data_IF_192367644708
#
_entry.id   IF_192367644708
#
_cell.length_a   1.000
_cell.length_b   1.000
_cell.length_c   1.000
_cell.angle_alpha   90.00
_cell.angle_beta   90.00
_cell.angle_gamma   90.00
#
_symmetry.space_group_name_H-M   'P 1'
#
loop_
_entity.id
_entity.type
_entity.pdbx_description
1 polymer ?
#
# COMPACT_ATOMS: atom_id res chain seq x y z
N UNK A 1 -50.78 -32.24 14.85
CA UNK A 1 -50.03 -32.65 16.01
C UNK A 1 -48.84 -33.03 15.71
N UNK A 2 -47.68 -32.73 15.65
CA UNK A 2 -46.77 -31.27 16.24
C UNK A 2 -46.27 -30.51 14.76
N UNK A 3 -46.18 -28.98 14.48
CA UNK A 3 -46.17 -28.08 14.87
C UNK A 3 -44.62 -28.18 15.84
N UNK A 4 -43.37 -27.81 15.02
CA UNK A 4 -42.88 -26.38 15.15
C UNK A 4 -41.12 -26.62 14.72
N UNK A 5 -40.97 -25.11 14.24
CA UNK A 5 -39.72 -24.79 14.20
C UNK A 5 -38.34 -25.44 13.66
N UNK A 6 -37.45 -24.56 12.68
CA UNK A 6 -37.07 -24.05 13.01
C UNK A 6 -36.58 -23.30 11.63
N UNK A 7 -37.13 -21.38 11.81
CA UNK A 7 -36.46 -20.94 10.80
C UNK A 7 -34.93 -20.74 11.32
N UNK A 8 -33.93 -20.62 10.71
CA UNK A 8 -33.04 -19.74 10.53
C UNK A 8 -31.99 -19.77 8.93
N UNK A 9 -32.86 -19.10 8.62
CA UNK A 9 -31.91 -18.35 7.08
C UNK A 9 -30.67 -17.27 8.74
N UNK A 10 -29.23 -18.10 7.96
CA UNK A 10 -28.68 -17.39 8.61
C UNK A 10 -28.92 -16.10 7.59
N UNK A 11 -28.86 -14.87 8.35
CA UNK A 11 -28.63 -13.73 7.56
C UNK A 11 -27.14 -13.44 7.30
N UNK A 12 -26.82 -14.03 6.36
CA UNK A 12 -25.06 -13.33 6.13
C UNK A 12 -24.85 -12.39 6.07
N UNK A 13 -24.29 -11.15 6.81
CA UNK A 13 -24.37 -10.13 7.04
C UNK A 13 -22.58 -10.12 6.20
N UNK A 14 -22.86 -10.39 4.96
CA UNK A 14 -22.13 -10.10 4.22
C UNK A 14 -21.49 -8.27 4.58
N UNK A 15 -20.74 -8.68 5.13
CA UNK A 15 -19.83 -6.74 5.25
C UNK A 15 -19.33 -7.01 3.63
N UNK A 16 -19.75 -6.75 2.81
CA UNK A 16 -19.17 -6.08 1.67
C UNK A 16 -18.78 -4.39 2.20
N UNK A 17 -17.64 -4.54 2.51
CA UNK A 17 -16.70 -3.33 2.33
C UNK A 17 -16.70 -2.89 0.69
N UNK A 18 -17.72 -2.27 0.43
CA UNK A 18 -17.86 -1.90 -0.83
C UNK A 18 -17.08 -0.48 -0.50
N UNK A 19 -15.69 -0.66 -0.52
CA UNK A 19 -14.98 0.62 -1.35
C UNK A 19 -15.78 1.20 -2.56
N UNK A 20 -16.46 2.14 -1.87
CA UNK A 20 -17.00 3.04 -3.43
C UNK A 20 -15.70 4.05 -3.98
N UNK A 21 -15.59 2.77 -5.00
CA UNK A 21 -14.84 3.26 -5.81
C UNK A 21 -15.67 4.84 -6.73
N UNK A 22 -15.32 5.65 -6.44
CA UNK A 22 -15.75 7.24 -7.33
C UNK A 22 -16.05 6.90 -8.09
N UNK A 23 -17.41 6.83 -8.53
CA UNK A 23 -17.95 7.86 -9.74
C UNK A 23 -17.74 8.52 -10.51
N UNK A 24 -16.92 8.09 -11.62
CA UNK A 24 -16.57 8.83 -12.79
C UNK A 24 -14.80 8.90 -12.97
N UNK A 25 -14.55 8.69 -14.07
CA UNK A 25 -12.84 9.60 -14.62
C UNK A 25 -11.45 8.56 -14.19
N UNK A 26 -12.13 7.86 -13.11
CA UNK A 26 -10.88 6.70 -12.09
C UNK A 26 -10.57 5.85 -11.51
N UNK A 27 -9.80 4.79 -11.79
CA UNK A 27 -9.70 3.78 -11.75
C UNK A 27 -8.45 3.50 -10.64
N UNK A 28 -9.18 3.29 -9.23
CA UNK A 28 -8.25 2.65 -8.38
C UNK A 28 -7.85 1.24 -8.09
N UNK A 29 -6.81 0.40 -7.64
CA UNK A 29 -6.51 -0.99 -7.35
C UNK A 29 -5.31 -1.01 -6.42
N UNK A 30 -5.46 -1.68 -5.39
CA UNK A 30 -4.75 -2.33 -4.89
C UNK A 30 -3.37 -2.48 -5.44
N UNK A 31 -2.22 -2.84 -5.00
CA UNK A 31 -0.89 -3.45 -5.67
C UNK A 31 -0.06 -3.58 -4.40
N UNK A 32 0.66 -4.94 -4.66
CA UNK A 32 1.87 -5.20 -3.62
C UNK A 32 2.99 -5.11 -4.41
N UNK A 33 4.01 -4.70 -4.13
CA UNK A 33 5.21 -4.55 -4.83
C UNK A 33 6.49 -5.24 -4.02
N UNK A 34 7.29 -6.14 -4.22
CA UNK A 34 8.02 -6.82 -3.60
C UNK A 34 8.95 -6.09 -4.11
N UNK A 35 9.76 -5.63 -3.12
CA UNK A 35 11.27 -4.73 -3.07
C UNK A 35 12.19 -5.26 -2.08
N UNK A 36 13.47 -5.49 -2.84
CA UNK A 36 14.83 -5.99 -2.37
C UNK A 36 15.20 -4.70 -1.65
N UNK A 37 15.93 -5.06 -0.52
CA UNK A 37 16.45 -4.12 0.10
C UNK A 37 17.71 -4.53 0.92
N UNK A 38 18.80 -4.02 0.60
CA UNK A 38 20.01 -3.89 0.95
C UNK A 38 20.75 -2.91 1.87
N UNK A 39 20.70 -3.03 3.24
CA UNK A 39 21.13 -1.57 3.76
C UNK A 39 21.96 -1.72 4.71
N UNK A 40 22.73 -0.87 5.92
CA UNK A 40 23.40 -1.01 7.12
C UNK A 40 22.24 -0.53 7.95
N UNK A 41 21.67 -1.05 8.80
CA UNK A 41 20.29 -0.35 10.20
C UNK A 41 21.40 -0.43 11.44
N UNK A 42 21.19 0.20 12.65
CA UNK A 42 21.53 0.47 13.99
C UNK A 42 21.23 -1.10 14.16
N UNK A 43 21.68 -1.47 15.29
CA UNK A 43 20.97 -2.87 15.90
C UNK A 43 20.41 -2.43 17.17
N UNK A 44 19.70 -3.63 16.91
CA UNK A 44 18.48 -2.79 18.37
C UNK A 44 18.67 -2.88 19.25
N UNK A 45 19.06 -2.02 20.56
CA UNK A 45 19.08 -2.04 22.01
C UNK A 45 19.03 -3.26 22.38
N UNK A 46 17.44 -4.05 22.26
CA UNK A 46 17.11 -5.08 22.83
C UNK A 46 17.50 -5.99 22.69
N UNK A 47 18.25 -6.42 21.72
CA UNK A 47 19.16 -7.24 21.25
C UNK A 47 20.47 -7.91 22.74
N UNK A 48 20.27 -6.45 22.79
CA UNK A 48 21.96 -6.26 23.39
C UNK A 48 21.27 -6.18 25.56
N UNK A 49 20.10 -6.28 26.27
CA UNK A 49 19.62 -6.69 27.10
C UNK A 49 20.27 -7.39 27.83
N UNK A 50 21.17 -8.75 27.25
CA UNK A 50 21.94 -9.38 27.85
C UNK A 50 23.60 -9.02 28.37
N UNK A 51 23.60 -7.85 28.37
CA UNK A 51 24.93 -7.29 28.99
C UNK A 51 24.69 -5.76 28.36
N UNK A 52 25.11 -4.73 29.69
CA UNK A 52 25.01 -3.58 29.71
C UNK A 52 26.54 -2.65 28.99
N UNK A 53 26.14 -3.03 27.64
CA UNK A 53 27.25 -1.85 26.69
C UNK A 53 26.60 -1.83 25.36
N UNK A 54 25.25 -0.83 25.11
CA UNK A 54 25.11 -0.39 24.46
C UNK A 54 26.01 0.36 23.12
N UNK A 55 26.55 -0.16 22.86
CA UNK A 55 27.16 0.38 21.38
C UNK A 55 26.57 0.87 20.38
N UNK A 56 25.49 2.30 20.66
CA UNK A 56 24.83 2.68 19.30
C UNK A 56 25.44 3.23 18.26
N UNK A 57 26.44 2.79 17.59
CA UNK A 57 27.43 2.70 16.64
C UNK A 57 27.58 1.46 15.46
N UNK A 58 27.10 0.51 16.57
CA UNK A 58 27.23 -0.50 15.59
C UNK A 58 26.37 -1.32 14.59
N UNK A 59 26.41 -1.14 13.88
CA UNK A 59 25.31 -1.42 12.64
C UNK A 59 25.12 -2.88 12.04
N UNK A 60 24.35 -3.38 11.59
CA UNK A 60 23.71 -4.68 10.76
C UNK A 60 23.10 -4.80 9.67
N UNK A 61 23.13 -5.61 8.91
CA UNK A 61 23.17 -5.67 7.51
C UNK A 61 22.23 -6.24 7.41
N UNK A 62 21.03 -5.44 6.71
CA UNK A 62 19.40 -6.33 6.20
C UNK A 62 19.47 -6.42 4.99
N UNK A 63 19.55 -7.34 4.25
CA UNK A 63 19.49 -7.89 3.37
C UNK A 63 18.23 -8.57 3.21
N UNK A 64 17.43 -8.49 2.34
CA UNK A 64 15.91 -9.06 2.22
C UNK A 64 14.76 -8.26 1.38
N UNK A 65 13.58 -9.37 1.12
CA UNK A 65 12.80 -8.54 0.11
C UNK A 65 11.32 -8.59 1.34
N UNK A 66 11.31 -7.20 0.90
CA UNK A 66 9.65 -6.69 1.41
C UNK A 66 8.55 -6.88 0.64
N UNK A 67 7.66 -6.91 0.91
CA UNK A 67 6.12 -6.62 -0.17
C UNK A 67 5.79 -4.89 0.18
N UNK A 68 5.62 -4.16 -0.31
CA UNK A 68 4.93 -2.58 0.00
C UNK A 68 3.96 -2.52 -0.77
N UNK A 69 2.77 -2.53 0.10
CA UNK A 69 1.41 -2.30 -0.20
C UNK A 69 1.53 -0.86 -0.66
N UNK A 70 0.58 -0.97 -1.80
CA UNK A 70 -0.03 0.70 -2.04
C UNK A 70 -1.57 0.83 -2.63
N UNK A 71 -1.53 1.83 -3.23
CA UNK A 71 -2.95 1.95 -4.25
C UNK A 71 -2.44 2.75 -5.43
N UNK A 72 -2.57 2.19 -6.05
CA UNK A 72 -2.34 2.92 -7.74
C UNK A 72 -4.22 3.47 -8.26
N UNK A 73 -3.88 4.59 -8.83
CA UNK A 73 -5.07 5.21 -9.01
C UNK A 73 -4.48 5.75 -10.39
N UNK A 74 -5.40 5.69 -11.80
CA UNK A 74 -5.12 6.57 -12.98
C UNK A 74 -6.18 6.60 -13.42
N UNK A 75 -6.44 7.86 -14.50
CA UNK A 75 -7.99 8.71 -14.99
C UNK A 75 -7.80 7.17 -16.08
N UNK A 76 -9.43 6.67 -16.28
CA UNK A 76 -9.92 6.07 -16.92
C UNK A 76 -9.83 6.54 -18.36
N UNK A 77 -10.37 5.69 -19.66
CA UNK A 77 -10.52 6.18 -20.56
C UNK A 77 -11.18 7.30 -21.49
N UNK A 78 -11.90 7.61 -20.03
CA UNK A 78 -12.82 9.17 -20.47
C UNK A 78 -12.45 10.49 -19.83
N UNK A 79 -10.99 10.48 -19.56
CA UNK A 79 -10.29 11.50 -19.15
C UNK A 79 -9.03 11.42 -20.01
N UNK A 80 -8.37 12.60 -20.84
CA UNK A 80 -7.35 12.79 -20.97
C UNK A 80 -6.23 12.64 -20.38
N UNK A 81 -5.44 11.57 -20.10
CA UNK A 81 -4.29 11.35 -19.65
C UNK A 81 -3.46 12.58 -19.73
N UNK A 82 -2.70 13.48 -18.97
CA UNK A 82 -1.73 14.41 -19.00
C UNK A 82 -0.48 13.95 -19.42
N UNK A 83 -0.15 12.49 -18.58
CA UNK A 83 0.91 12.27 -18.71
C UNK A 83 0.96 10.75 -18.58
N UNK A 84 1.15 9.87 -19.64
CA UNK A 84 0.87 7.93 -19.16
C UNK A 84 1.63 7.68 -18.40
N UNK A 85 2.66 8.52 -18.62
CA UNK A 85 4.76 8.02 -18.06
C UNK A 85 4.82 8.68 -17.00
N UNK A 86 4.08 9.10 -16.21
CA UNK A 86 4.69 9.51 -15.21
C UNK A 86 3.53 9.27 -13.63
N UNK A 87 3.99 8.64 -13.08
CA UNK A 87 3.26 8.53 -11.64
C UNK A 87 3.75 9.01 -10.51
N UNK A 88 2.82 9.90 -9.30
CA UNK A 88 3.09 10.42 -8.47
C UNK A 88 3.29 9.34 -7.22
N UNK A 89 4.22 8.88 -7.07
CA UNK A 89 4.53 8.06 -5.90
C UNK A 89 4.25 9.10 -4.36
N UNK A 90 3.09 8.70 -3.67
CA UNK A 90 2.44 9.64 -2.56
C UNK A 90 2.72 8.40 -1.25
N UNK A 91 3.96 9.41 0.01
CA UNK A 91 4.89 8.51 0.86
C UNK A 91 4.07 9.64 1.89
N UNK A 92 3.15 8.79 2.94
CA UNK A 92 2.70 9.18 4.50
C UNK A 92 3.36 9.45 5.47
N UNK A 93 3.07 10.48 6.00
CA UNK A 93 3.49 10.65 7.11
C UNK A 93 4.11 9.52 8.27
N UNK A 94 4.59 10.09 9.12
CA UNK A 94 4.70 9.43 10.49
C UNK A 94 2.79 9.14 11.39
N UNK A 95 2.72 7.69 11.86
CA UNK A 95 1.20 7.55 12.40
C UNK A 95 0.11 7.37 11.24
N UNK A 96 0.58 7.49 10.39
CA UNK A 96 -0.39 7.62 8.99
C UNK A 96 -0.58 5.95 7.82
N UNK A 97 -1.18 5.93 7.24
CA UNK A 97 -0.81 4.54 6.23
C UNK A 97 -1.12 5.53 4.34
N UNK A 98 -1.63 4.59 3.77
CA UNK A 98 -1.79 4.95 2.31
C UNK A 98 -3.31 6.09 2.15
N UNK A 99 -4.03 5.42 3.13
CA UNK A 99 -5.63 6.43 3.11
C UNK A 99 -5.40 7.82 3.91
N UNK A 100 -3.98 8.24 4.01
CA UNK A 100 -4.11 9.53 4.01
C UNK A 100 -3.92 10.38 3.01
N UNK A 101 -3.82 9.42 1.66
CA UNK A 101 -3.93 10.12 0.51
C UNK A 101 -5.31 10.26 -0.21
N UNK A 102 -5.94 9.26 0.11
CA UNK A 102 -7.77 9.41 -0.09
C UNK A 102 -8.20 8.51 1.26
N UNK A 103 -8.40 9.12 2.35
CA UNK A 103 -9.38 9.10 3.13
C UNK A 103 -10.78 8.28 3.35
N UNK A 104 -11.10 6.99 3.82
CA UNK A 104 -11.67 6.56 3.30
C UNK A 104 -13.29 6.82 4.19
N UNK A 105 -13.28 7.83 5.04
CA UNK A 105 -14.16 8.77 6.08
C UNK A 105 -14.98 9.40 4.88
N UNK A 106 -16.39 9.21 4.77
CA UNK A 106 -17.34 10.27 3.49
C UNK A 106 -16.89 11.92 4.01
N UNK A 107 -17.21 12.15 5.43
CA UNK A 107 -16.99 13.67 5.69
C UNK A 107 -15.52 14.30 4.93
N UNK A 108 -14.73 13.27 4.37
CA UNK A 108 -13.40 13.55 4.60
C UNK A 108 -13.05 13.50 2.32
N UNK A 109 -13.87 12.83 1.75
CA UNK A 109 -13.85 12.43 0.48
C UNK A 109 -13.63 13.45 -0.13
N UNK A 110 -13.81 14.78 0.18
CA UNK A 110 -12.86 16.05 -0.66
C UNK A 110 -11.46 16.33 -0.34
N UNK A 111 -10.88 15.73 0.67
CA UNK A 111 -9.94 15.77 0.99
C UNK A 111 -8.96 14.94 0.45
N UNK A 112 -9.37 13.89 -0.79
CA UNK A 112 -8.71 13.00 -1.45
C UNK A 112 -7.73 13.33 -2.35
N UNK A 113 -6.84 13.26 -2.11
CA UNK A 113 -5.43 13.82 -3.32
C UNK A 113 -5.21 12.96 -4.47
N UNK A 114 -5.72 11.68 -3.97
CA UNK A 114 -5.52 10.97 -5.08
C UNK A 114 -6.88 10.70 -6.29
N UNK A 115 -7.81 10.94 -5.35
CA UNK A 115 -9.14 11.35 -6.73
C UNK A 115 -8.60 12.65 -7.28
N UNK A 116 -8.55 13.86 -6.74
CA UNK A 116 -7.73 15.23 -7.12
C UNK A 116 -7.15 15.25 -8.29
N UNK A 117 -5.78 14.56 -8.01
CA UNK A 117 -4.96 14.29 -9.17
C UNK A 117 -5.37 13.70 -10.44
N UNK A 118 -6.11 12.68 -9.75
CA UNK A 118 -6.68 11.17 -11.16
C UNK A 118 -8.03 12.45 -11.93
N UNK A 119 -8.58 12.99 -11.38
CA UNK A 119 -9.43 14.33 -12.06
C UNK A 119 -9.01 15.27 -12.70
N UNK A 120 -7.33 14.72 -12.74
CA UNK A 120 -6.84 16.25 -13.61
C UNK A 120 -6.01 15.55 -14.61
N UNK A 121 -6.18 14.21 -14.71
CA UNK A 121 -5.07 13.42 -15.69
C UNK A 121 -3.45 12.74 -14.99
N UNK A 122 -3.48 12.65 -13.78
CA UNK A 122 -2.08 12.11 -13.09
C UNK A 122 -2.39 10.99 -12.32
N UNK A 123 -1.57 9.83 -12.87
CA UNK A 123 -1.66 8.68 -11.87
C UNK A 123 -0.60 8.94 -10.83
N UNK A 124 -1.64 8.17 -9.67
CA UNK A 124 -0.55 8.17 -8.39
C UNK A 124 -0.26 6.73 -7.54
N UNK A 125 0.43 6.75 -6.99
CA UNK A 125 0.48 5.50 -6.13
C UNK A 125 0.77 5.77 -4.60
N UNK A 126 -0.29 5.78 -3.69
CA UNK A 126 -0.31 6.00 -2.44
C UNK A 126 0.02 4.53 -1.72
N UNK A 127 1.34 4.72 -1.12
CA UNK A 127 2.05 3.81 -0.71
C UNK A 127 2.14 3.24 1.23
N UNK A 128 2.38 2.54 1.26
CA UNK A 128 2.37 2.24 2.82
C UNK A 128 3.92 2.08 3.01
N UNK A 129 4.46 2.66 3.62
CA UNK A 129 5.70 2.49 4.39
C UNK A 129 6.11 1.28 5.20
N UNK A 130 6.81 0.64 5.13
CA UNK A 130 8.00 -0.25 5.86
C UNK A 130 7.18 -0.51 7.26
N UNK A 131 7.22 -1.71 7.84
CA UNK A 131 6.37 -1.74 8.68
C UNK A 131 4.65 -1.39 9.57
N UNK A 132 4.37 -0.44 8.12
CA UNK A 132 2.90 0.02 8.43
C UNK A 132 2.06 -0.32 7.15
N UNK A 133 0.50 -0.22 7.31
CA UNK A 133 -0.49 -0.57 7.02
C UNK A 133 -0.76 -1.92 6.44
N UNK A 134 -0.25 -2.28 5.50
CA UNK A 134 -0.56 -3.57 4.68
C UNK A 134 0.89 -4.08 3.93
N UNK A 135 1.83 -3.10 4.15
CA UNK A 135 3.29 -3.21 3.67
C UNK A 135 3.69 -4.57 4.95
N UNK A 136 4.76 -5.07 4.51
CA UNK A 136 5.89 -5.94 5.67
C UNK A 136 5.80 -5.65 6.94
N UNK A 137 5.51 -6.11 7.80
CA UNK A 137 6.23 -5.98 9.38
C UNK A 137 6.89 -6.36 9.70
N UNK A 138 8.49 -6.00 9.91
CA UNK A 138 9.46 -6.90 10.34
C UNK A 138 9.21 -6.58 11.87
N UNK A 139 9.50 -7.85 12.12
CA UNK A 139 9.64 -7.92 13.97
C UNK A 139 10.52 -7.59 14.74
N UNK A 140 11.73 -7.16 14.26
CA UNK A 140 12.66 -6.39 14.64
C UNK A 140 12.68 -4.78 14.33
N UNK A 141 12.67 -3.95 15.55
CA UNK A 141 12.45 -2.85 15.23
C UNK A 141 13.24 -1.82 14.42
N UNK A 142 14.60 -2.16 14.74
CA UNK A 142 16.20 -1.75 13.70
C UNK A 142 15.94 -1.78 12.56
N UNK A 143 14.52 -2.93 11.71
CA UNK A 143 14.36 -3.00 10.17
C UNK A 143 13.48 -1.88 9.85
N UNK A 144 12.96 -1.21 10.96
CA UNK A 144 11.89 -0.70 10.54
C UNK A 144 12.25 1.12 10.44
N UNK A 145 13.85 1.65 9.99
CA UNK A 145 14.38 2.47 10.01
C UNK A 145 14.44 3.60 8.84
N UNK A 146 14.68 4.65 8.45
CA UNK A 146 14.99 5.32 7.65
C UNK A 146 15.36 5.13 5.96
N UNK A 147 17.01 4.13 6.77
CA UNK A 147 17.32 3.70 5.43
C UNK A 147 16.61 3.02 4.93
N UNK A 148 16.12 1.63 5.65
CA UNK A 148 15.64 0.63 5.52
C UNK A 148 13.66 0.90 4.39
N UNK A 149 13.51 2.25 5.25
CA UNK A 149 12.11 2.41 3.94
C UNK A 149 12.64 3.46 2.99
N UNK A 150 13.76 3.99 2.87
CA UNK A 150 13.85 4.69 1.71
C UNK A 150 14.60 3.71 0.69
N UNK A 151 15.27 2.82 1.08
CA UNK A 151 15.87 2.24 0.25
C UNK A 151 14.44 1.15 -0.72
N UNK A 152 13.39 1.05 0.12
CA UNK A 152 12.57 0.17 -0.03
C UNK A 152 11.19 0.90 -1.10
N UNK A 153 11.11 2.82 -1.02
CA UNK A 153 10.78 3.51 -1.98
C UNK A 153 11.97 3.99 -2.71
N UNK A 154 12.91 3.56 -2.50
CA UNK A 154 13.95 3.39 -4.06
C UNK A 154 13.16 2.73 -4.57
N UNK A 155 13.54 1.19 -4.83
CA UNK A 155 12.83 0.23 -5.23
C UNK A 155 11.56 0.49 -5.89
N UNK A 156 10.54 0.82 -5.14
CA UNK A 156 9.08 0.87 -5.77
C UNK A 156 9.32 1.83 -6.62
N UNK A 157 10.08 2.60 -6.55
CA UNK A 157 10.84 4.47 -7.75
C UNK A 157 11.39 3.44 -9.31
N UNK A 158 11.65 2.26 -8.86
CA UNK A 158 12.72 1.28 -9.71
C UNK A 158 11.68 0.59 -10.46
N UNK A 159 10.45 0.33 -9.92
CA UNK A 159 9.73 -0.63 -10.60
C UNK A 159 8.38 0.28 -11.51
N UNK A 160 8.22 1.32 -11.05
CA UNK A 160 6.94 2.53 -11.33
C UNK A 160 8.40 3.15 -12.63
N UNK A 161 9.14 3.23 -12.63
CA UNK A 161 9.91 3.39 -13.83
C UNK A 161 10.25 2.74 -14.99
N UNK A 162 10.16 1.39 -14.59
CA UNK A 162 10.96 0.08 -15.41
C UNK A 162 9.62 -0.39 -16.06
N UNK A 163 8.44 0.34 -15.37
CA UNK A 163 6.73 -0.26 -16.16
C UNK A 163 6.85 0.97 -17.08
N UNK A 164 7.43 1.27 -17.68
CA UNK A 164 7.66 2.21 -19.58
C UNK A 164 7.15 1.11 -20.23
N UNK A 165 6.42 0.08 -19.96
CA UNK A 165 5.79 -0.01 -21.22
C UNK A 165 3.95 -0.27 -20.86
N UNK A 166 3.56 0.81 -20.29
CA UNK A 166 2.12 0.74 -19.60
C UNK A 166 1.46 2.14 -21.18
N UNK A 167 0.95 1.65 -22.08
CA UNK A 167 -0.07 2.02 -22.63
C UNK A 167 -1.13 0.79 -22.10
N UNK A 168 -1.95 1.11 -21.04
CA UNK A 168 -3.18 0.44 -20.56
C UNK A 168 -2.49 -1.17 -20.23
N UNK A 169 -1.83 -1.04 -18.71
CA UNK A 169 -2.08 -2.32 -17.98
C UNK A 169 -3.27 -2.75 -17.37
N UNK A 170 -3.48 -3.95 -17.60
CA UNK A 170 -4.91 -4.96 -17.62
C UNK A 170 -3.93 -5.35 -16.45
N UNK A 171 -4.84 -4.60 -15.37
CA UNK A 171 -4.73 -5.31 -13.99
C UNK A 171 -5.87 -6.71 -14.55
N UNK A 172 -5.14 -7.76 -15.02
CA UNK A 172 -6.33 -8.69 -15.16
C UNK A 172 -6.89 -9.11 -13.90
N UNK A 173 -8.31 -8.59 -13.86
CA UNK A 173 -9.25 -9.33 -12.55
C UNK A 173 -8.65 -11.17 -12.38
N UNK A 174 -7.78 -11.25 -11.49
CA UNK A 174 -7.57 -12.37 -11.38
C UNK A 174 -9.13 -13.17 -11.15
N UNK A 175 -9.59 -13.67 -11.80
CA UNK A 175 -10.90 -14.72 -11.55
C UNK A 175 -10.59 -15.39 -10.33
N UNK A 176 -10.89 -15.63 -8.95
CA UNK A 176 -10.72 -16.34 -7.98
C UNK A 176 -11.70 -17.53 -9.22
N UNK A 177 -10.75 -18.94 -9.40
CA UNK A 177 -11.25 -19.88 -10.20
C UNK A 177 -10.73 -20.90 -8.67
N UNK A 178 -11.80 -21.03 -7.79
CA UNK A 178 -11.86 -22.13 -7.16
C UNK A 178 -11.52 -23.62 -7.84
N UNK A 179 -10.85 -24.25 -7.33
CA UNK A 179 -10.50 -25.84 -7.15
C UNK A 179 -10.79 -25.99 -5.48
#
# INVERSE_FOLDING_TARGET
>A
MHLLLYALSVLLLHCSHTYAAAQGSCACSPVTIPVHVDVLVPKDPTDEFAGLKSNVSELRRVDTTYDIYGIFCGPDTTVSSRNNDVVQLLVHGITYTAQYWSPPVEEFRNYSYAAFSCAHGYSSLAADALGVGLSSRPVNASDVQYSTSSAALSQVTRHLKTISLLPGATIEHSTVQKI
#
